data_IF_703718355448
#
_entry.id   IF_703718355448
#
_cell.length_a   1.000
_cell.length_b   1.000
_cell.length_c   1.000
_cell.angle_alpha   90.00
_cell.angle_beta   90.00
_cell.angle_gamma   90.00
#
_symmetry.space_group_name_H-M   'P 1'
#
loop_
_entity.id
_entity.type
_entity.pdbx_description
1 polymer ?
#
# COMPACT_ATOMS: atom_id res chain seq x y z
N UNK A 1 -23.91 9.64 6.04
CA UNK A 1 -22.76 9.37 5.23
C UNK A 1 -21.65 10.73 5.83
N UNK A 2 -20.49 10.56 6.75
CA UNK A 2 -19.40 11.47 6.22
C UNK A 2 -19.89 12.12 5.04
N UNK A 3 -19.56 13.99 5.52
CA UNK A 3 -19.38 14.94 4.78
C UNK A 3 -17.77 14.47 3.86
N UNK A 4 -17.58 15.31 3.08
CA UNK A 4 -16.33 15.62 2.73
C UNK A 4 -15.14 16.23 3.14
N UNK A 5 -16.11 17.56 3.86
CA UNK A 5 -15.33 17.87 4.62
C UNK A 5 -14.66 16.88 6.11
N UNK A 6 -15.66 16.11 6.38
CA UNK A 6 -15.00 15.74 7.55
C UNK A 6 -13.96 14.57 6.92
N UNK A 7 -13.99 13.70 6.47
CA UNK A 7 -13.40 12.90 5.46
C UNK A 7 -11.65 13.48 5.51
N UNK A 8 -11.79 14.76 4.68
CA UNK A 8 -10.62 15.28 5.01
C UNK A 8 -9.50 15.58 6.40
N UNK A 9 -10.92 16.25 7.22
CA UNK A 9 -10.37 16.63 8.17
C UNK A 9 -9.90 15.10 9.20
N UNK A 10 -10.39 14.28 8.80
CA UNK A 10 -9.86 12.83 9.87
C UNK A 10 -8.38 12.27 9.03
N UNK A 11 -8.33 12.98 7.75
CA UNK A 11 -6.99 12.55 6.47
C UNK A 11 -6.37 13.15 7.13
N UNK A 12 -6.14 14.66 7.82
CA UNK A 12 -5.27 15.19 8.51
C UNK A 12 -4.95 15.03 9.42
N UNK A 13 -5.78 14.26 10.62
CA UNK A 13 -5.55 13.78 11.97
C UNK A 13 -4.77 12.90 11.63
N UNK A 14 -4.85 12.09 10.46
CA UNK A 14 -4.05 10.83 10.80
C UNK A 14 -2.74 11.02 10.36
N UNK A 15 -2.39 12.35 9.21
CA UNK A 15 -0.98 12.53 8.80
C UNK A 15 -0.55 12.85 10.26
N UNK A 16 -0.67 14.02 11.22
CA UNK A 16 -0.33 14.67 12.30
C UNK A 16 0.03 13.63 13.23
N UNK A 17 -0.82 12.07 13.47
CA UNK A 17 -0.64 11.11 14.25
C UNK A 17 0.68 10.40 13.68
N UNK A 18 0.75 10.08 12.15
CA UNK A 18 2.24 9.64 11.61
C UNK A 18 3.20 10.82 12.13
N UNK A 19 3.20 12.31 11.89
CA UNK A 19 4.13 13.19 11.75
C UNK A 19 4.42 13.03 13.74
N UNK A 20 4.10 12.89 14.47
CA UNK A 20 3.91 12.87 16.17
C UNK A 20 4.58 11.55 16.53
N UNK A 21 4.74 10.49 15.57
CA UNK A 21 4.75 8.91 16.15
C UNK A 21 6.76 9.31 15.16
N UNK A 22 7.06 10.61 14.87
CA UNK A 22 8.46 10.46 13.82
C UNK A 22 8.49 9.44 12.57
N UNK A 23 7.16 9.42 11.91
CA UNK A 23 7.12 8.54 10.38
C UNK A 23 6.91 10.17 9.62
N UNK A 24 7.64 9.94 8.40
CA UNK A 24 7.33 10.89 7.48
C UNK A 24 6.38 10.17 6.63
N UNK A 25 5.06 11.10 6.99
CA UNK A 25 4.36 10.25 5.87
C UNK A 25 4.24 10.98 4.34
N UNK A 26 5.12 11.41 3.83
CA UNK A 26 5.63 11.89 2.38
C UNK A 26 6.78 11.40 2.37
N UNK A 27 7.85 10.35 2.59
CA UNK A 27 9.04 10.11 2.41
C UNK A 27 9.57 10.13 0.87
N UNK A 28 10.68 10.70 0.81
CA UNK A 28 11.18 10.66 -0.88
C UNK A 28 11.57 9.66 -1.60
N UNK A 29 11.88 8.34 -1.28
CA UNK A 29 12.35 7.37 -1.24
C UNK A 29 11.91 5.75 -0.77
N UNK A 30 10.79 5.33 -1.05
CA UNK A 30 10.63 3.82 -0.51
C UNK A 30 10.94 2.72 -1.38
N UNK A 31 11.69 1.84 -0.85
CA UNK A 31 12.32 0.59 -1.50
C UNK A 31 11.25 -0.24 -2.59
N UNK A 32 11.73 -0.11 -3.38
CA UNK A 32 10.30 -0.48 -4.63
C UNK A 32 11.54 -1.72 -5.96
N UNK A 33 11.52 -2.96 -5.31
CA UNK A 33 11.81 -4.09 -6.41
C UNK A 33 11.32 -4.63 -7.52
N UNK A 34 10.28 -4.34 -7.38
CA UNK A 34 9.39 -4.88 -8.89
C UNK A 34 7.83 -4.46 -8.87
N UNK A 35 7.74 -3.80 -10.27
CA UNK A 35 6.37 -3.68 -11.12
C UNK A 35 5.62 -4.73 -10.86
N UNK A 36 3.97 -4.35 -10.14
CA UNK A 36 2.79 -5.39 -10.33
C UNK A 36 3.06 -6.26 -11.67
N UNK A 37 3.04 -5.53 -12.92
CA UNK A 37 3.24 -6.04 -14.10
C UNK A 37 4.32 -7.53 -13.84
N UNK A 38 5.69 -7.30 -13.50
CA UNK A 38 6.33 -8.20 -13.57
C UNK A 38 6.07 -9.40 -12.68
N UNK A 39 5.46 -9.01 -11.52
CA UNK A 39 5.25 -10.12 -10.36
C UNK A 39 4.14 -10.76 -11.23
N UNK A 40 2.97 -10.55 -11.93
CA UNK A 40 1.80 -11.38 -12.63
C UNK A 40 2.74 -12.02 -13.60
N UNK A 41 3.58 -11.57 -14.69
CA UNK A 41 4.29 -12.15 -15.47
C UNK A 41 5.26 -13.54 -15.41
N UNK A 42 6.11 -13.43 -13.89
CA UNK A 42 6.94 -13.95 -13.56
C UNK A 42 6.87 -14.84 -12.26
N UNK A 43 5.51 -14.76 -11.76
CA UNK A 43 5.08 -15.03 -10.35
C UNK A 43 5.82 -16.51 -10.32
N UNK A 44 5.66 -17.79 -10.96
CA UNK A 44 6.63 -18.87 -10.94
C UNK A 44 7.95 -19.06 -10.52
N UNK A 45 8.43 -18.07 -11.24
CA UNK A 45 10.21 -17.97 -10.86
C UNK A 45 10.32 -17.09 -9.43
N UNK A 46 9.73 -16.19 -9.49
CA UNK A 46 10.14 -15.22 -8.07
C UNK A 46 9.80 -16.26 -7.29
N UNK A 47 8.17 -16.81 -7.55
CA UNK A 47 7.84 -18.29 -5.92
C UNK A 47 9.49 -19.06 -5.78
N UNK A 48 9.94 -19.49 -6.76
CA UNK A 48 10.92 -20.80 -6.63
C UNK A 48 11.92 -20.03 -6.14
N UNK A 49 12.58 -18.84 -6.31
CA UNK A 49 13.29 -17.59 -5.69
C UNK A 49 13.76 -17.87 -4.55
N UNK A 50 12.25 -17.17 -3.73
CA UNK A 50 12.06 -17.14 -2.67
C UNK A 50 12.30 -16.08 -2.00
N UNK A 51 12.55 -14.87 -3.42
CA UNK A 51 13.56 -13.87 -2.15
C UNK A 51 12.31 -13.02 -2.09
N UNK A 52 12.82 -11.54 -1.53
CA UNK A 52 11.71 -10.76 -0.63
C UNK A 52 11.45 -9.48 -1.71
N UNK A 53 10.16 -9.77 -2.20
CA UNK A 53 9.44 -8.86 -2.97
C UNK A 53 8.96 -7.49 -2.01
N UNK A 54 9.74 -6.43 -2.32
CA UNK A 54 9.13 -5.10 -2.52
C UNK A 54 8.72 -4.11 -3.28
N UNK A 55 7.02 -4.09 -3.13
CA UNK A 55 5.97 -3.27 -3.92
C UNK A 55 5.19 -2.12 -3.54
N UNK A 56 4.81 -1.04 -4.34
CA UNK A 56 4.42 0.19 -3.48
C UNK A 56 3.25 0.31 -4.68
N UNK A 57 2.25 0.86 -3.98
CA UNK A 57 1.19 1.38 -5.05
C UNK A 57 -0.10 2.06 -4.55
N UNK A 58 -1.18 2.25 -5.03
CA UNK A 58 -2.40 3.16 -4.45
C UNK A 58 -2.81 2.33 -3.95
N UNK A 59 -3.78 2.19 -2.31
CA UNK A 59 -4.46 1.42 -2.06
C UNK A 59 -5.69 1.44 -2.47
N UNK A 60 -6.14 0.53 -2.96
CA UNK A 60 -7.91 0.87 -3.77
C UNK A 60 -9.26 -0.16 -2.76
N UNK A 61 -8.48 -0.74 -1.91
CA UNK A 61 -9.38 -1.60 -1.08
C UNK A 61 -8.95 -2.51 0.61
N UNK A 62 -9.33 -1.97 1.45
CA UNK A 62 -8.93 -2.40 2.51
C UNK A 62 -10.23 -3.54 3.13
N UNK A 63 -9.63 -4.52 3.59
CA UNK A 63 -10.60 -5.72 4.29
C UNK A 63 -9.41 -6.25 5.74
N UNK A 64 -10.53 -6.01 6.89
CA UNK A 64 -9.44 -6.82 7.62
C UNK A 64 -10.67 -7.69 8.72
N UNK A 65 -10.08 -9.01 9.10
CA UNK A 65 -10.77 -10.08 9.87
C UNK A 65 -9.65 -9.91 10.65
N UNK A 66 -10.02 -9.64 12.04
CA UNK A 66 -9.96 -9.69 13.19
C UNK A 66 -8.02 -9.45 12.96
N UNK A 67 -7.23 -10.52 13.07
CA UNK A 67 -5.43 -10.47 13.28
C UNK A 67 -5.19 -10.45 12.01
N UNK A 68 -5.92 -10.38 11.13
CA UNK A 68 -5.72 -10.11 9.01
C UNK A 68 -6.21 -9.25 8.38
N UNK A 69 -5.69 -8.98 7.85
CA UNK A 69 -5.65 -7.34 7.10
C UNK A 69 -5.38 -7.68 5.25
N UNK A 70 -6.08 -7.31 4.15
CA UNK A 70 -5.82 -7.82 3.30
C UNK A 70 -5.65 -6.09 2.49
N UNK A 71 -4.98 -5.75 1.66
CA UNK A 71 -5.05 -4.65 0.88
C UNK A 71 -4.88 -4.87 -0.63
N UNK A 72 -5.75 -4.40 -1.55
CA UNK A 72 -5.36 -4.12 -3.04
C UNK A 72 -4.72 -3.08 -3.19
N UNK A 73 -3.63 -3.25 -3.74
CA UNK A 73 -2.76 -1.54 -4.23
C UNK A 73 -3.28 -1.97 -5.19
N UNK A 74 -2.72 -1.20 -6.45
CA UNK A 74 -2.91 -0.28 -7.56
C UNK A 74 -1.70 0.34 -8.10
N UNK A 75 -1.06 -0.75 -9.15
CA UNK A 75 0.26 0.29 -9.49
C UNK A 75 0.09 0.19 -11.07
N UNK A 76 0.31 1.27 -11.35
CA UNK A 76 -0.48 1.90 -12.86
C UNK A 76 -1.50 1.57 -13.15
N UNK A 77 -1.57 0.81 -14.04
CA UNK A 77 -2.92 0.18 -14.26
C UNK A 77 -3.52 -1.32 -14.08
N UNK A 78 -2.33 -1.52 -13.10
CA UNK A 78 -2.57 -2.95 -12.77
C UNK A 78 -2.91 -3.24 -11.30
N UNK A 79 -3.82 -3.95 -10.55
CA UNK A 79 -4.18 -4.29 -9.08
C UNK A 79 -3.34 -5.58 -8.84
N UNK A 80 -3.24 -5.37 -7.20
CA UNK A 80 -2.75 -6.78 -6.63
C UNK A 80 -3.12 -7.03 -5.56
N UNK A 81 -3.41 -7.95 -4.43
CA UNK A 81 -3.27 -8.30 -3.28
C UNK A 81 -2.49 -9.24 -2.59
#
# INVERSE_FOLDING_TARGET
>A
MASLSEIRQERLKKIDILKKAGMDPYPSSVPHTHMVSDIKSDFENLEKSAKEVSLSGRVMAIRGQGAIRFFVIKDDNEEFQ
#
